data_IF_684882610052
#
_entry.id   IF_684882610052
#
_cell.length_a   1.000
_cell.length_b   1.000
_cell.length_c   1.000
_cell.angle_alpha   90.00
_cell.angle_beta   90.00
_cell.angle_gamma   90.00
#
_symmetry.space_group_name_H-M   'P 1'
#
loop_
_entity.id
_entity.type
_entity.pdbx_description
1 polymer ?
#
# COMPACT_ATOMS: atom_id res chain seq x y z
N UNK A 1 14.15 -20.58 6.13
CA UNK A 1 12.93 -19.67 5.49
C UNK A 1 13.00 -19.05 4.63
N UNK A 2 11.98 -19.57 3.23
CA UNK A 2 12.07 -19.13 1.77
C UNK A 2 12.49 -17.57 2.09
N UNK A 3 13.05 -16.75 1.25
CA UNK A 3 13.60 -15.67 1.73
C UNK A 3 12.28 -14.65 0.51
N UNK A 4 11.57 -14.29 1.28
CA UNK A 4 10.22 -13.68 0.52
C UNK A 4 11.00 -12.93 -0.39
N UNK A 5 10.73 -12.68 -1.58
CA UNK A 5 11.80 -11.90 -2.35
C UNK A 5 10.89 -10.27 -2.73
N UNK A 6 11.71 -9.31 -2.11
CA UNK A 6 10.89 -8.07 -2.31
C UNK A 6 11.59 -6.94 -3.69
N UNK A 7 10.46 -7.01 -4.21
CA UNK A 7 10.51 -5.88 -5.54
C UNK A 7 10.30 -4.29 -5.26
N UNK A 8 10.79 -3.64 -5.40
CA UNK A 8 10.43 -2.22 -5.33
C UNK A 8 9.65 -1.86 -6.60
N UNK A 9 8.60 -1.19 -6.33
CA UNK A 9 7.90 -0.54 -7.28
C UNK A 9 7.76 0.70 -6.93
N UNK A 10 7.92 1.65 -7.99
CA UNK A 10 8.25 3.07 -7.69
C UNK A 10 6.81 3.71 -8.79
N UNK A 11 5.66 4.90 -8.53
CA UNK A 11 5.00 5.36 -9.17
C UNK A 11 5.22 6.45 -9.15
N UNK A 12 4.48 7.44 -9.80
CA UNK A 12 4.22 8.92 -10.38
C UNK A 12 2.64 9.01 -9.83
N UNK A 13 2.38 9.53 -8.65
CA UNK A 13 1.05 10.47 -8.13
C UNK A 13 0.98 11.83 -8.11
N UNK A 14 -0.35 12.03 -8.65
CA UNK A 14 -0.32 13.92 -7.79
C UNK A 14 -0.38 13.80 -6.96
N UNK A 15 -0.07 15.49 -6.33
CA UNK A 15 0.10 16.00 -4.89
C UNK A 15 -1.41 15.75 -3.98
N UNK A 16 -2.66 15.65 -4.99
CA UNK A 16 -3.73 15.63 -3.84
C UNK A 16 -3.71 14.09 -3.35
N UNK A 17 -3.18 13.05 -3.71
CA UNK A 17 -3.11 11.34 -3.72
C UNK A 17 -1.93 11.43 -2.23
N UNK A 18 -1.01 11.78 -2.92
CA UNK A 18 0.60 12.10 -1.84
C UNK A 18 0.03 13.40 -0.55
N UNK A 19 -1.06 14.11 -0.55
CA UNK A 19 -1.62 14.85 0.84
C UNK A 19 -2.74 13.31 1.52
N UNK A 20 -3.61 12.72 0.98
CA UNK A 20 -4.69 12.28 1.17
C UNK A 20 -3.41 10.90 1.60
N UNK A 21 -2.54 10.61 1.76
CA UNK A 21 -1.22 9.58 2.04
C UNK A 21 -0.88 9.80 3.17
N UNK A 22 -0.38 10.71 3.26
CA UNK A 22 0.09 11.51 4.68
C UNK A 22 -1.07 12.02 5.53
N UNK A 23 -2.44 12.13 5.08
CA UNK A 23 -3.10 12.50 6.28
C UNK A 23 -3.83 11.11 6.95
N UNK A 24 -3.58 10.16 6.50
CA UNK A 24 -3.98 8.79 6.81
C UNK A 24 -2.54 8.49 7.74
N UNK A 25 -1.37 9.04 7.58
CA UNK A 25 -0.10 8.96 8.56
C UNK A 25 -0.54 9.69 9.51
N UNK A 26 -0.38 11.10 9.36
CA UNK A 26 -0.84 11.66 10.37
C UNK A 26 -1.90 11.56 11.45
N UNK A 27 -2.80 10.77 11.20
CA UNK A 27 -3.93 10.68 11.85
C UNK A 27 -3.62 9.17 12.54
N UNK A 28 -2.55 8.70 12.50
CA UNK A 28 -1.99 6.97 13.18
C UNK A 28 -2.97 6.41 12.76
N UNK A 29 -3.20 6.43 11.28
CA UNK A 29 -4.52 5.02 11.21
C UNK A 29 -3.75 3.85 10.19
N UNK A 30 -2.35 4.44 9.41
CA UNK A 30 -1.23 3.53 9.08
C UNK A 30 -0.02 4.35 9.40
N UNK A 31 0.61 3.14 9.70
CA UNK A 31 2.48 3.59 10.14
C UNK A 31 3.41 4.20 9.39
N UNK A 32 2.81 4.24 7.67
CA UNK A 32 3.57 4.73 6.73
C UNK A 32 2.76 4.60 5.60
N UNK A 33 3.40 5.69 4.31
CA UNK A 33 2.39 5.41 3.04
C UNK A 33 2.63 4.23 2.22
N UNK A 34 3.70 3.55 2.73
CA UNK A 34 3.83 2.21 1.60
C UNK A 34 3.02 1.36 2.60
N UNK A 35 2.62 1.32 4.14
CA UNK A 35 1.63 0.36 4.65
C UNK A 35 -0.03 0.78 3.79
N UNK A 36 -0.49 2.31 4.23
CA UNK A 36 -1.50 2.46 3.35
C UNK A 36 -1.77 2.09 2.20
N UNK A 37 -0.62 2.01 0.99
CA UNK A 37 -0.81 1.82 -0.13
C UNK A 37 -0.83 0.05 -0.57
N UNK A 38 -0.09 -0.98 0.25
CA UNK A 38 -0.12 -1.93 0.50
C UNK A 38 -1.57 -2.79 1.13
N UNK A 39 -2.36 -1.54 2.12
CA UNK A 39 -3.71 -1.98 2.57
C UNK A 39 -4.22 -2.02 1.26
N UNK A 40 -4.39 -0.80 0.52
CA UNK A 40 -5.12 -0.66 -0.57
C UNK A 40 -5.46 -1.33 -1.99
N UNK A 41 -3.84 -2.26 -1.82
CA UNK A 41 -3.68 -3.03 -2.68
C UNK A 41 -4.44 -4.21 -3.04
N UNK A 42 -4.20 -4.73 -1.10
CA UNK A 42 -5.18 -6.26 -1.08
C UNK A 42 -6.04 -6.11 -0.56
N UNK A 43 -7.25 -4.46 -0.85
CA UNK A 43 -8.82 -4.44 -1.19
C UNK A 43 -8.85 -4.80 -2.28
N UNK A 44 -7.69 -4.27 -3.88
CA UNK A 44 -8.15 -4.35 -5.06
C UNK A 44 -7.66 -5.83 -5.21
N UNK A 45 -7.05 -6.55 -4.59
CA UNK A 45 -6.46 -7.78 -4.68
C UNK A 45 -7.70 -8.77 -4.69
N UNK A 46 -8.12 -8.30 -3.36
CA UNK A 46 -9.09 -9.50 -3.17
C UNK A 46 -10.85 -8.98 -3.70
N UNK A 47 -10.74 -7.58 -3.97
CA UNK A 47 -11.93 -7.94 -4.84
C UNK A 47 -11.63 -8.09 -6.93
N UNK A 48 -10.61 -8.61 -7.06
CA UNK A 48 -10.33 -9.08 -8.44
C UNK A 48 -10.51 -10.67 -8.10
N UNK A 49 -10.47 -11.44 -7.04
CA UNK A 49 -10.13 -12.87 -6.54
C UNK A 49 -8.93 -13.16 -6.74
N UNK A 50 -8.01 -12.48 -6.05
CA UNK A 50 -6.48 -12.53 -5.90
C UNK A 50 -6.34 -12.78 -4.66
N UNK A 51 -6.17 -13.72 -4.34
CA UNK A 51 -5.53 -13.95 -2.94
C UNK A 51 -3.95 -13.70 -2.77
N UNK A 52 -3.32 -12.78 -2.04
CA UNK A 52 -2.05 -12.81 -1.51
C UNK A 52 -2.07 -12.88 -0.23
N UNK A 53 -1.02 -14.16 -0.24
CA UNK A 53 -0.79 -14.65 0.64
C UNK A 53 0.86 -14.36 1.34
N UNK A 54 0.63 -12.75 1.76
CA UNK A 54 1.76 -12.51 2.11
C UNK A 54 2.04 -11.95 3.85
#
# INVERSE_FOLDING_TARGET
>A
MPKTERERVSVTLTIQYVEALDDLVKRGIYLDRGAAIRASLRLIFATHNLEIMG
#
